data_IF_960957336613
#
_entry.id   IF_960957336613
#
_cell.length_a   1.000
_cell.length_b   1.000
_cell.length_c   1.000
_cell.angle_alpha   90.00
_cell.angle_beta   90.00
_cell.angle_gamma   90.00
#
_symmetry.space_group_name_H-M   'P 1'
#
loop_
_entity.id
_entity.type
_entity.pdbx_description
1 polymer ?
#
# COMPACT_ATOMS: atom_id res chain seq x y z
N UNK A 1 13.15 -18.68 24.12
CA UNK A 1 12.22 -18.32 22.63
C UNK A 1 13.91 -17.50 21.74
N UNK A 2 14.41 -18.34 20.66
CA UNK A 2 14.65 -17.53 20.01
C UNK A 2 13.71 -16.36 18.96
N UNK A 3 13.66 -15.11 18.62
CA UNK A 3 13.10 -14.50 17.58
C UNK A 3 13.55 -14.86 16.36
N UNK A 4 11.83 -14.83 15.61
CA UNK A 4 12.59 -15.17 14.11
C UNK A 4 12.06 -13.36 13.94
N UNK A 5 12.52 -13.03 12.42
CA UNK A 5 13.08 -11.78 12.20
C UNK A 5 12.50 -12.08 10.35
N UNK A 6 11.85 -11.42 9.89
CA UNK A 6 11.43 -11.34 7.99
C UNK A 6 11.11 -10.00 7.73
N UNK A 7 11.91 -9.63 6.66
CA UNK A 7 11.99 -8.73 6.00
C UNK A 7 11.42 -8.38 4.76
N UNK A 8 10.05 -7.72 4.64
CA UNK A 8 9.10 -7.16 3.38
C UNK A 8 9.73 -5.91 3.29
N UNK A 9 9.15 -5.79 1.82
CA UNK A 9 9.51 -4.35 0.89
C UNK A 9 8.22 -3.68 0.32
N UNK A 10 8.21 -2.73 0.52
CA UNK A 10 6.96 -1.53 0.20
C UNK A 10 7.68 -0.57 -0.99
N UNK A 11 7.49 -1.34 -2.34
CA UNK A 11 8.07 -0.27 -3.70
C UNK A 11 6.95 0.42 -3.78
N UNK A 12 7.20 2.05 -3.71
CA UNK A 12 6.69 3.10 -3.98
C UNK A 12 6.95 3.65 -5.73
N UNK A 13 6.09 3.76 -6.35
CA UNK A 13 6.06 4.68 -7.36
C UNK A 13 5.44 5.68 -7.82
N UNK A 14 5.55 6.48 -7.85
CA UNK A 14 5.59 8.22 -7.54
C UNK A 14 5.43 8.61 -9.28
N UNK A 15 4.32 9.09 -9.49
CA UNK A 15 4.43 9.70 -10.79
C UNK A 15 3.22 11.37 -10.72
N UNK A 16 3.59 11.96 -11.50
CA UNK A 16 2.67 13.58 -11.55
C UNK A 16 2.08 13.26 -13.27
N UNK A 17 1.02 14.11 -13.21
CA UNK A 17 0.18 13.88 -14.67
C UNK A 17 -0.98 14.95 -14.41
N UNK A 18 -0.82 16.17 -15.14
CA UNK A 18 -1.87 16.99 -15.21
C UNK A 18 -1.84 17.76 -14.00
N UNK A 19 -1.20 18.05 -13.24
CA UNK A 19 -1.00 18.48 -11.64
C UNK A 19 -1.91 17.81 -11.03
N UNK A 20 -2.16 16.36 -11.06
CA UNK A 20 -2.38 15.19 -10.12
C UNK A 20 -1.15 14.34 -10.04
N UNK A 21 -0.94 14.34 -8.29
CA UNK A 21 0.12 13.32 -8.04
C UNK A 21 -0.40 11.78 -7.92
N UNK A 22 0.05 10.70 -8.66
CA UNK A 22 -0.02 10.12 -8.01
C UNK A 22 0.99 9.02 -7.55
N UNK A 23 0.61 8.14 -6.39
CA UNK A 23 1.21 6.69 -6.25
C UNK A 23 0.83 5.65 -6.39
N UNK A 24 1.60 4.33 -6.72
CA UNK A 24 1.36 2.89 -6.45
C UNK A 24 2.13 2.36 -5.56
N UNK A 25 1.92 2.03 -4.28
CA UNK A 25 2.59 0.97 -3.46
C UNK A 25 2.42 -0.01 -3.75
N UNK A 26 3.47 -0.76 -3.47
CA UNK A 26 3.23 -2.68 -3.85
C UNK A 26 4.65 -3.51 -3.02
N UNK A 27 3.61 -4.35 -1.97
CA UNK A 27 4.24 -4.99 -1.08
C UNK A 27 4.57 -6.58 -1.41
N UNK A 28 5.80 -6.96 -1.37
CA UNK A 28 6.74 -7.72 -1.71
C UNK A 28 6.88 -8.87 -0.56
N UNK A 29 5.91 -9.53 -0.06
CA UNK A 29 6.17 -10.11 0.91
C UNK A 29 7.36 -11.36 1.19
N UNK A 30 7.60 -12.22 -0.15
CA UNK A 30 8.11 -13.53 -0.52
C UNK A 30 7.19 -14.16 -1.16
N UNK A 31 5.89 -13.93 -1.36
CA UNK A 31 4.76 -14.10 -2.33
C UNK A 31 4.99 -13.95 -3.65
N UNK A 32 4.06 -14.84 -4.77
CA UNK A 32 4.91 -14.68 -5.99
C UNK A 32 3.75 -13.44 -6.53
N UNK A 33 2.70 -12.71 -5.88
CA UNK A 33 1.82 -11.56 -6.17
C UNK A 33 1.79 -10.91 -5.21
N UNK A 34 2.37 -9.67 -5.51
CA UNK A 34 2.80 -8.63 -4.83
C UNK A 34 1.16 -7.84 -4.51
N UNK A 35 0.99 -7.63 -3.57
CA UNK A 35 0.19 -6.93 -2.76
C UNK A 35 -0.10 -5.65 -3.43
N UNK A 36 -0.77 -4.14 -3.99
CA UNK A 36 -1.01 -3.12 -4.69
C UNK A 36 -2.12 -2.59 -4.14
N UNK A 37 -1.41 -1.46 -3.73
CA UNK A 37 -2.91 -0.01 -3.74
C UNK A 37 -2.38 1.24 -4.17
N UNK A 38 -2.99 2.06 -4.79
CA UNK A 38 -2.92 3.05 -5.38
C UNK A 38 -3.75 4.36 -4.26
N UNK A 39 -2.73 6.17 -4.82
CA UNK A 39 -3.28 6.82 -3.78
C UNK A 39 -2.99 8.36 -4.75
N UNK A 40 -3.67 9.06 -4.67
CA UNK A 40 -3.63 10.69 -5.55
C UNK A 40 -3.75 11.19 -4.92
N UNK A 41 -3.11 12.73 -4.86
CA UNK A 41 -3.28 14.40 -4.31
C UNK A 41 -3.80 14.88 -5.69
N UNK A 42 -4.15 16.07 -5.19
CA UNK A 42 -4.56 17.18 -6.28
C UNK A 42 -4.85 18.32 -5.26
N UNK A 43 -3.09 19.31 -5.64
CA UNK A 43 -3.00 20.06 -4.98
C UNK A 43 -3.53 21.47 -5.93
N UNK A 44 -3.83 22.53 -5.35
CA UNK A 44 -4.36 23.46 -5.86
C UNK A 44 -3.17 24.64 -6.59
N UNK A 45 -3.30 25.13 -7.88
CA UNK A 45 -1.93 25.37 -8.64
C UNK A 45 -1.48 26.97 -7.97
N UNK A 46 -2.19 27.72 -6.86
CA UNK A 46 -1.98 28.65 -6.24
C UNK A 46 -0.40 29.09 -5.60
N UNK A 47 0.18 28.21 -5.14
CA UNK A 47 1.62 28.84 -4.92
C UNK A 47 2.42 27.28 -5.41
N UNK A 48 3.68 27.72 -6.49
CA UNK A 48 4.34 27.24 -7.36
C UNK A 48 5.60 26.03 -6.53
N UNK A 49 6.09 26.20 -5.50
CA UNK A 49 7.42 25.59 -5.05
C UNK A 49 7.25 24.82 -3.81
N UNK A 50 6.40 24.88 -2.86
CA UNK A 50 6.23 23.89 -1.55
C UNK A 50 4.85 23.29 -2.20
N UNK A 51 4.04 22.79 -2.92
CA UNK A 51 2.99 22.25 -3.43
C UNK A 51 3.33 20.61 -3.58
N UNK A 52 4.77 20.85 -4.97
CA UNK A 52 4.75 19.60 -5.57
C UNK A 52 5.23 18.62 -4.26
N UNK A 53 6.05 18.47 -3.65
CA UNK A 53 6.71 17.89 -2.76
C UNK A 53 5.60 16.99 -1.88
N UNK A 54 4.50 18.29 -0.83
CA UNK A 54 3.43 18.10 -0.26
C UNK A 54 2.16 16.71 -0.90
N UNK A 55 2.35 16.80 -2.56
CA UNK A 55 1.43 16.07 -3.68
C UNK A 55 2.15 14.78 -3.49
N UNK A 56 3.15 14.82 -3.68
CA UNK A 56 4.39 13.39 -3.69
C UNK A 56 4.04 12.39 -1.71
N UNK A 57 4.03 13.24 -0.85
CA UNK A 57 3.63 12.80 0.65
C UNK A 57 2.56 12.26 0.66
N UNK A 58 1.15 13.14 0.45
CA UNK A 58 -0.14 12.77 0.39
C UNK A 58 -0.67 12.11 -0.21
N UNK A 59 -0.39 11.52 -1.53
CA UNK A 59 -0.27 10.34 -2.66
C UNK A 59 0.00 9.61 -2.14
N UNK A 60 1.44 9.36 -1.68
CA UNK A 60 1.79 8.09 -0.78
C UNK A 60 1.27 7.71 0.04
N UNK A 61 0.97 8.79 1.11
CA UNK A 61 0.54 8.30 2.70
C UNK A 61 -1.08 7.36 2.13
N UNK A 62 -2.21 7.80 1.58
CA UNK A 62 -3.20 7.42 0.64
C UNK A 62 -2.88 6.21 0.34
N UNK A 63 -2.04 5.73 -0.68
CA UNK A 63 -1.47 4.18 -1.21
C UNK A 63 -0.88 3.12 0.16
N UNK A 64 -0.30 3.95 0.73
CA UNK A 64 -0.11 2.77 2.39
C UNK A 64 -0.79 2.61 3.20
N UNK A 65 -1.61 3.36 3.53
CA UNK A 65 -3.16 3.59 4.06
C UNK A 65 -3.98 2.29 3.45
N UNK A 66 -4.37 2.32 1.92
CA UNK A 66 -5.07 1.60 1.38
C UNK A 66 -4.04 -0.16 1.18
N UNK A 67 -3.00 0.26 0.69
CA UNK A 67 -2.45 -1.33 1.22
C UNK A 67 -2.32 -1.71 2.20
N UNK A 68 -2.32 -1.50 3.42
CA UNK A 68 -2.51 -1.50 4.66
C UNK A 68 -4.32 -1.81 5.30
N UNK A 69 -4.65 -1.65 4.72
CA UNK A 69 -6.10 -1.81 4.79
C UNK A 69 -7.05 -3.28 3.93
N UNK A 70 -6.10 -3.54 2.75
CA UNK A 70 -5.72 -4.54 1.70
C UNK A 70 -4.96 -5.63 2.59
N UNK A 71 -4.15 -5.40 3.53
CA UNK A 71 -2.95 -6.66 3.87
C UNK A 71 -3.96 -7.23 5.21
N UNK A 72 -4.77 -6.31 5.99
CA UNK A 72 -5.86 -6.88 7.06
C UNK A 72 -6.42 -7.40 5.95
N UNK A 73 -7.37 -7.33 4.91
CA UNK A 73 -8.47 -8.09 4.63
C UNK A 73 -7.94 -9.43 3.84
N UNK A 74 -6.77 -9.44 3.15
CA UNK A 74 -6.17 -10.80 3.17
C UNK A 74 -5.34 -11.44 3.86
N UNK A 75 -5.32 -10.72 5.25
CA UNK A 75 -5.08 -12.14 6.54
C UNK A 75 -6.17 -12.25 6.96
N UNK A 76 -7.32 -11.63 6.96
CA UNK A 76 -8.51 -11.54 7.20
C UNK A 76 -9.40 -13.03 6.95
N UNK A 77 -9.22 -13.27 5.02
CA UNK A 77 -9.42 -13.86 4.39
C UNK A 77 -8.59 -15.54 4.92
N UNK A 78 -7.16 -15.36 4.69
CA UNK A 78 -6.26 -16.34 5.32
C UNK A 78 -6.89 -17.24 6.14
N UNK A 79 -7.33 -16.16 7.37
CA UNK A 79 -7.78 -17.20 9.16
C UNK A 79 -9.09 -17.23 8.68
N UNK A 80 -10.16 -17.11 7.96
CA UNK A 80 -11.50 -17.94 7.46
C UNK A 80 -11.30 -19.09 6.83
N UNK A 81 -10.33 -19.51 5.44
CA UNK A 81 -10.26 -20.31 5.17
C UNK A 81 -9.44 -21.56 5.53
N UNK A 82 -8.37 -20.75 6.62
CA UNK A 82 -7.81 -22.04 7.41
C UNK A 82 -9.18 -22.95 8.47
N UNK A 83 -10.08 -21.89 9.54
CA UNK A 83 -11.06 -22.08 10.20
C UNK A 83 -12.05 -22.77 9.17
N UNK A 84 -12.07 -22.69 8.05
CA UNK A 84 -13.04 -23.77 7.31
C UNK A 84 -12.63 -25.00 7.03
N UNK A 85 -11.44 -25.39 6.47
CA UNK A 85 -10.25 -26.59 6.35
C UNK A 85 -10.58 -27.09 8.00
N UNK A 86 -10.00 -26.78 9.06
CA UNK A 86 -10.57 -27.42 10.20
C UNK A 86 -11.78 -27.73 10.83
N UNK A 87 -12.67 -27.27 9.78
CA UNK A 87 -14.17 -27.65 10.11
C UNK A 87 -14.95 -29.02 9.29
N UNK A 88 -13.99 -29.45 8.18
CA UNK A 88 -14.63 -30.41 7.05
C UNK A 88 -13.35 -31.23 7.19
N UNK A 89 -12.39 -30.99 8.43
CA UNK A 89 -11.48 -32.74 8.42
C UNK A 89 -11.78 -33.37 9.55
#
# INVERSE_FOLDING_TARGET
>A
MELTTQTWTVELLLSERDGVTHAEARLHSGVPTPLTASGEARLSLHDPLDVAEIGYELAAARALTHLGEALLQTAGADVDALLRESRHG
#
